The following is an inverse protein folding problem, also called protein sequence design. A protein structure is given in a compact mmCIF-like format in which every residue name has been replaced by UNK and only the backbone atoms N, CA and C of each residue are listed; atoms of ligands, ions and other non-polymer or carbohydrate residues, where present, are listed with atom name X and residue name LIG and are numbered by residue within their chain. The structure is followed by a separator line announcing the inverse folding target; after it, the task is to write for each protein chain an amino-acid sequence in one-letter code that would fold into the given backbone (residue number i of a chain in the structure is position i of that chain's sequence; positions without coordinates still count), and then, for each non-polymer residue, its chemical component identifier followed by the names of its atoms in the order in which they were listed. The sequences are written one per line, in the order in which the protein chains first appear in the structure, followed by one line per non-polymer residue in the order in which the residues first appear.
data_IF_971101025212
#
_entry.id   IF_971101025212
#
_cell.length_a   1.000
_cell.length_b   1.000
_cell.length_c   1.000
_cell.angle_alpha   90.00
_cell.angle_beta   90.00
_cell.angle_gamma   90.00
#
_symmetry.space_group_name_H-M   'P 1'
#
loop_
_entity.id
_entity.type
_entity.pdbx_description
1 polymer ?
#
# COMPACT_ATOMS: atom_id res chain seq x y z
N UNK A 1 -13.27 -22.05 -0.92
CA UNK A 1 -13.45 -21.34 -1.39
C UNK A 1 -12.88 -20.21 -0.02
N UNK A 2 -11.10 -19.53 -0.43
CA UNK A 2 -11.13 -18.61 0.38
C UNK A 2 -11.69 -17.66 0.49
N UNK A 3 -11.68 -16.93 1.53
CA UNK A 3 -13.36 -15.84 1.68
C UNK A 3 -12.29 -14.41 1.61
N UNK A 4 -12.55 -13.86 0.27
CA UNK A 4 -11.69 -12.70 0.10
C UNK A 4 -12.56 -11.95 0.72
N UNK A 5 -11.57 -11.41 1.72
CA UNK A 5 -12.16 -10.34 3.11
C UNK A 5 -12.07 -9.12 1.99
N UNK A 6 -13.48 -8.54 1.88
CA UNK A 6 -13.92 -7.94 0.82
C UNK A 6 -13.40 -6.37 1.58
N UNK A 7 -12.75 -5.79 1.29
CA UNK A 7 -12.23 -4.60 0.68
C UNK A 7 -12.91 -2.91 1.46
N UNK A 8 -14.11 -3.35 2.45
CA UNK A 8 -14.89 -2.58 3.24
C UNK A 8 -14.26 -1.31 3.20
N UNK A 9 -13.29 -1.37 4.05
CA UNK A 9 -13.04 -0.39 4.87
C UNK A 9 -11.96 0.71 3.63
N UNK A 10 -11.68 -0.08 1.94
CA UNK A 10 -11.42 0.97 1.87
C UNK A 10 -11.62 2.12 1.27
N UNK A 11 -13.34 1.87 0.67
CA UNK A 11 -14.10 3.02 0.50
C UNK A 11 -14.08 4.17 1.47
N UNK A 12 -13.44 4.16 2.85
CA UNK A 12 -13.72 5.24 3.44
C UNK A 12 -12.43 6.01 3.53
N UNK A 13 -11.71 5.65 2.52
CA UNK A 13 -10.34 7.03 2.10
C UNK A 13 -10.94 7.64 0.87
N UNK A 14 -11.21 9.03 1.17
CA UNK A 14 -10.90 9.65 0.20
C UNK A 14 -10.02 9.74 -0.56
N UNK A 15 -10.36 10.26 -2.46
CA UNK A 15 -9.31 10.34 -3.74
C UNK A 15 -8.16 11.44 -2.55
N UNK A 16 -8.56 12.58 -2.03
CA UNK A 16 -7.56 13.43 -1.19
C UNK A 16 -6.51 12.72 -0.48
N UNK A 17 -6.85 11.85 0.59
CA UNK A 17 -6.21 10.25 1.49
C UNK A 17 -5.80 9.78 0.50
N UNK A 18 -5.92 9.17 -0.03
CA UNK A 18 -5.32 8.34 -0.81
C UNK A 18 -4.01 8.73 -1.68
N UNK A 19 -4.30 10.14 -2.23
CA UNK A 19 -3.00 10.95 -2.78
C UNK A 19 -2.40 11.73 -1.82
N UNK A 20 -2.73 11.98 -0.53
CA UNK A 20 -1.56 12.00 0.96
C UNK A 20 -1.07 10.85 1.04
N UNK A 21 -1.27 9.80 0.51
CA UNK A 21 -1.09 8.50 1.42
C UNK A 21 0.80 7.87 0.18
N UNK A 22 0.37 8.19 -0.97
CA UNK A 22 1.25 7.75 -2.31
C UNK A 22 1.60 8.99 -2.12
N UNK A 23 1.69 10.53 -2.32
CA UNK A 23 2.52 11.81 -2.36
C UNK A 23 3.66 11.58 -0.98
N UNK A 24 3.34 10.56 0.38
CA UNK A 24 4.21 10.71 1.51
C UNK A 24 5.38 9.65 1.21
N UNK A 25 4.97 9.05 0.43
CA UNK A 25 5.37 7.52 0.30
C UNK A 25 6.36 7.48 -0.20
N UNK A 26 5.97 8.12 -1.36
CA UNK A 26 7.19 8.90 -2.34
C UNK A 26 8.23 9.62 -2.12
N UNK A 27 7.87 10.12 -1.17
CA UNK A 27 8.73 11.44 -0.51
C UNK A 27 9.44 10.65 0.57
N UNK A 28 9.77 9.06 0.92
CA UNK A 28 10.10 8.55 1.29
C UNK A 28 9.92 8.30 3.24
N UNK A 29 8.59 9.04 3.38
CA UNK A 29 7.86 8.34 4.91
C UNK A 29 7.70 7.10 4.79
N UNK A 30 7.77 6.31 5.77
CA UNK A 30 7.44 4.98 6.45
C UNK A 30 5.55 5.12 6.77
N UNK A 31 5.94 3.75 6.25
CA UNK A 31 3.78 3.74 6.63
C UNK A 31 3.46 3.98 8.15
N UNK A 32 4.31 3.65 9.01
CA UNK A 32 3.67 4.34 10.39
C UNK A 32 3.76 5.65 10.35
N UNK A 33 5.07 6.53 9.61
CA UNK A 33 5.24 8.17 10.31
C UNK A 33 3.91 8.79 8.89
N UNK A 34 3.71 8.21 7.82
CA UNK A 34 2.27 8.40 7.34
C UNK A 34 1.21 8.19 7.74
N UNK A 35 0.99 6.80 8.38
CA UNK A 35 -0.50 6.54 8.73
C UNK A 35 -0.55 7.68 10.27
N UNK A 36 0.70 8.14 11.19
CA UNK A 36 0.17 8.64 12.39
C UNK A 36 0.49 10.35 11.77
N UNK A 37 0.27 11.03 10.38
CA UNK A 37 0.27 12.10 10.04
C UNK A 37 -1.23 12.12 9.38
N UNK A 38 -1.47 11.05 8.69
CA UNK A 38 -2.85 10.85 8.38
C UNK A 38 -3.89 10.42 9.06
N UNK A 39 -3.93 10.13 10.36
CA UNK A 39 -4.85 9.68 11.35
C UNK A 39 -5.69 8.05 10.90
N UNK A 40 -4.91 7.47 10.24
CA UNK A 40 -5.03 6.20 10.10
C UNK A 40 -4.77 5.15 10.29
N UNK A 41 -4.94 3.47 10.27
CA UNK A 41 -4.31 2.73 10.60
C UNK A 41 -2.97 2.38 9.96
N UNK A 42 -2.24 1.85 10.43
CA UNK A 42 -0.46 1.13 9.63
C UNK A 42 -1.43 0.17 8.49
N UNK A 43 -2.50 -0.29 8.69
CA UNK A 43 -2.89 -1.42 8.09
C UNK A 43 -3.88 -0.93 6.61
N UNK A 44 -4.61 -0.11 6.94
CA UNK A 44 -5.22 0.82 5.72
C UNK A 44 -4.01 1.26 4.70
N UNK A 45 -3.50 2.18 5.50
CA UNK A 45 -1.58 2.56 4.78
C UNK A 45 -1.14 1.65 3.82
N UNK A 46 -0.81 0.77 4.69
CA UNK A 46 -0.06 -0.29 3.63
C UNK A 46 -0.76 -0.81 2.66
N UNK A 47 -2.24 -1.27 3.13
CA UNK A 47 -3.26 -1.64 1.90
C UNK A 47 -3.44 -0.47 0.58
N UNK A 48 -3.83 0.51 1.15
CA UNK A 48 -3.95 1.86 0.00
C UNK A 48 -2.34 1.68 -0.87
N UNK A 49 -1.21 1.74 -0.09
CA UNK A 49 0.12 1.82 -0.82
C UNK A 49 0.31 0.49 -2.08
N UNK A 50 -0.27 -1.24 -1.04
CA UNK A 50 -0.19 -1.91 -1.85
C UNK A 50 -0.92 -2.06 -3.32
N UNK A 51 -2.00 -1.54 -2.94
CA UNK A 51 -3.28 -1.38 -3.86
C UNK A 51 -3.06 -0.67 -5.66
N UNK A 52 -2.38 0.23 -4.84
CA UNK A 52 -1.43 1.74 -5.90
C UNK A 52 -0.43 1.06 -6.87
N UNK A 53 0.33 0.30 -5.90
CA UNK A 53 1.68 -0.35 -6.64
C UNK A 53 1.05 -1.67 -7.60
N UNK A 54 -0.22 -2.24 -7.33
CA UNK A 54 -0.19 -3.99 -8.16
C UNK A 54 -1.21 -3.03 -9.08
N UNK A 55 -2.60 -1.27 -9.16
CA UNK A 55 -2.87 -1.06 -9.82
C UNK A 55 -1.57 -0.47 -11.07
N UNK A 56 -0.50 -0.17 -10.72
CA UNK A 56 0.19 0.70 -11.43
C UNK A 56 1.05 -0.59 -12.14
N UNK A 57 1.26 -1.53 -11.70
CA UNK A 57 2.17 -2.89 -11.79
C UNK A 57 1.47 -3.56 -12.78
N UNK A 58 0.04 -3.69 -12.94
CA UNK A 58 -1.22 -4.64 -13.92
C UNK A 58 -1.49 -3.77 -14.81
N UNK A 59 -1.22 -2.09 -14.74
CA UNK A 59 -1.46 -1.04 -15.93
C UNK A 59 -0.42 -1.33 -16.71
N UNK A 60 1.11 -1.60 -16.35
CA UNK A 60 2.47 -1.64 -17.17
C UNK A 60 2.71 -3.27 -18.07
N UNK A 61 2.04 -4.11 -17.17
CA UNK A 61 1.88 -5.48 -17.26
C UNK A 61 0.81 -5.80 -18.44
N UNK A 62 -0.27 -4.99 -18.66
CA UNK A 62 -1.33 -4.73 -20.00
C UNK A 62 -0.55 -4.58 -21.36
N UNK A 63 0.34 -3.85 -20.98
CA UNK A 63 1.42 -3.43 -22.26
C UNK A 63 2.67 -4.38 -22.76
N UNK A 64 2.73 -5.15 -22.07
CA UNK A 64 4.07 -6.01 -21.94
C UNK A 64 3.79 -7.47 -22.13
N UNK A 65 2.82 -8.18 -21.60
CA UNK A 65 2.52 -9.91 -21.38
C UNK A 65 3.29 -10.62 -20.02
N UNK A 66 3.94 -9.73 -19.23
CA UNK A 66 4.43 -10.55 -18.13
C UNK A 66 3.85 -10.13 -16.73
N UNK A 67 3.00 -10.89 -16.07
CA UNK A 67 3.28 -11.26 -14.75
C UNK A 67 4.42 -10.56 -13.90
N UNK A 68 4.55 -9.26 -13.74
CA UNK A 68 5.91 -9.03 -12.34
C UNK A 68 4.79 -9.02 -10.99
N UNK A 69 6.23 -10.01 -10.42
CA UNK A 69 5.77 -10.92 -9.05
C UNK A 69 6.84 -9.58 -7.96
N UNK A 70 5.57 -9.08 -7.14
CA UNK A 70 5.92 -7.96 -6.55
C UNK A 70 7.80 -8.37 -5.34
N UNK A 71 8.61 -7.82 -5.68
CA UNK A 71 9.67 -7.91 -4.70
C UNK A 71 9.75 -7.12 -3.34
N UNK A 72 9.15 -6.83 -2.58
CA UNK A 72 9.52 -5.54 -1.59
C UNK A 72 9.16 -5.56 -0.32
N UNK A 73 7.82 -6.61 0.38
CA UNK A 73 7.39 -6.24 1.72
C UNK A 73 7.92 -7.57 2.25
N UNK A 74 9.11 -8.39 2.30
CA UNK A 74 9.47 -9.41 3.19
C UNK A 74 10.73 -8.82 4.35
N UNK A 75 11.00 -8.23 4.00
CA UNK A 75 12.72 -7.63 5.13
C UNK A 75 12.04 -6.57 5.87
N UNK A 76 11.14 -5.92 5.54
CA UNK A 76 10.90 -4.58 6.65
C UNK A 76 10.23 -4.86 7.63
N UNK A 77 8.97 -6.08 7.54
CA UNK A 77 8.63 -6.89 9.06
C UNK A 77 9.22 -7.50 10.27
N UNK A 78 10.26 -7.90 9.75
CA UNK A 78 11.44 -8.24 10.27
C UNK A 78 12.35 -7.37 11.59
N UNK A 79 12.54 -5.99 10.80
CA UNK A 79 13.66 -4.74 11.75
C UNK A 79 12.84 -4.42 12.87
N UNK A 80 11.21 -4.22 13.07
CA UNK A 80 10.54 -3.40 13.82
C UNK A 80 10.44 -4.43 15.62
N UNK A 81 11.57 -5.14 15.22
CA UNK A 81 11.61 -6.06 16.92
C UNK A 81 13.03 -6.42 17.24
N UNK A 82 13.53 -5.50 17.72
CA UNK A 82 14.84 -5.12 18.14
C UNK A 82 14.88 -3.61 19.22
N UNK A 83 14.28 -3.80 20.11
CA UNK A 83 14.51 -2.98 21.41
C UNK A 83 13.94 -1.53 21.45
#
# INVERSE_FOLDING_TARGET
MPRRRELVHFHQLSEFEKGRIVGMREAGFSIRQTADRIGRSVSTVLQCWRRWFEDGVHERIRGSGIYALLPYEQTFYHSCNCN
#
